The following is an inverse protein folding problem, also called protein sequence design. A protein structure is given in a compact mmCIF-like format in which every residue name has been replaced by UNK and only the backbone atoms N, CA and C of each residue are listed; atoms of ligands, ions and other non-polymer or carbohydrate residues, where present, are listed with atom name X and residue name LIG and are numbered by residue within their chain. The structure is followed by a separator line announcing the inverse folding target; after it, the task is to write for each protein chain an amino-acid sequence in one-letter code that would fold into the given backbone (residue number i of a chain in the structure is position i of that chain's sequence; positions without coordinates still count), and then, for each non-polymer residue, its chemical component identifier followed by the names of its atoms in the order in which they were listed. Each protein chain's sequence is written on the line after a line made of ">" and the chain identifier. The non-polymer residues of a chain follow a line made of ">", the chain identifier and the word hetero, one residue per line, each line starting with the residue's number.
data_IF_455337012999
#
_entry.id   IF_455337012999
#
_cell.length_a   1.000
_cell.length_b   1.000
_cell.length_c   1.000
_cell.angle_alpha   90.00
_cell.angle_beta   90.00
_cell.angle_gamma   90.00
#
_symmetry.space_group_name_H-M   'P 1'
#
loop_
_entity.id
_entity.type
_entity.pdbx_description
1 polymer ?
#
# COMPACT_ATOMS: atom_id res chain seq x y z
N UNK A 1 22.45 12.15 -44.47
CA UNK A 1 21.49 12.16 -43.11
C UNK A 1 21.64 12.01 -41.86
N UNK A 2 21.51 13.34 -41.39
CA UNK A 2 21.37 13.23 -39.90
C UNK A 2 20.44 12.58 -39.33
N UNK A 3 20.61 11.52 -37.97
CA UNK A 3 20.34 10.84 -37.37
C UNK A 3 19.48 11.75 -36.31
N UNK A 4 18.46 11.26 -36.19
CA UNK A 4 17.12 11.52 -35.38
C UNK A 4 17.47 11.29 -33.75
N UNK A 5 17.90 12.04 -33.25
CA UNK A 5 18.12 11.85 -31.10
C UNK A 5 16.71 12.37 -31.02
N UNK A 6 15.78 10.98 -30.96
CA UNK A 6 14.68 11.24 -29.60
C UNK A 6 15.27 11.77 -29.21
N UNK A 7 14.85 12.97 -28.76
CA UNK A 7 14.91 13.42 -27.19
C UNK A 7 14.12 12.62 -26.29
N UNK A 8 14.82 12.17 -25.58
CA UNK A 8 14.30 12.12 -24.41
C UNK A 8 13.44 12.22 -23.50
N UNK A 9 11.93 12.08 -23.30
CA UNK A 9 10.95 12.99 -22.51
C UNK A 9 11.66 13.23 -21.11
N UNK A 10 11.44 14.54 -20.43
CA UNK A 10 11.56 15.01 -19.91
C UNK A 10 11.54 13.99 -18.45
N UNK A 11 10.60 13.65 -18.55
CA UNK A 11 9.96 12.46 -16.94
C UNK A 11 10.83 10.96 -17.18
N UNK A 12 11.50 10.21 -18.11
CA UNK A 12 12.46 9.50 -18.17
C UNK A 12 13.46 9.58 -16.95
N UNK A 13 14.15 10.45 -17.55
CA UNK A 13 15.19 11.38 -16.03
C UNK A 13 14.82 11.47 -15.20
N UNK A 14 13.45 12.01 -14.62
CA UNK A 14 13.43 11.71 -13.17
C UNK A 14 12.98 10.52 -12.97
N UNK A 15 11.89 10.55 -13.31
CA UNK A 15 11.47 8.37 -12.86
C UNK A 15 12.83 7.47 -12.77
N UNK A 16 14.19 7.23 -13.80
CA UNK A 16 15.38 7.13 -13.22
C UNK A 16 15.90 7.13 -12.09
N UNK A 17 16.32 8.72 -12.17
CA UNK A 17 16.97 9.61 -11.00
C UNK A 17 15.76 9.16 -9.11
N UNK A 18 14.43 8.79 -9.18
CA UNK A 18 13.48 8.45 -8.15
C UNK A 18 13.67 6.68 -7.98
N UNK A 19 13.83 6.27 -8.85
CA UNK A 19 14.11 5.06 -8.64
C UNK A 19 15.71 4.37 -7.96
N UNK A 20 16.76 5.00 -8.66
CA UNK A 20 18.34 5.02 -8.27
C UNK A 20 18.22 5.73 -6.60
N UNK A 21 17.10 6.77 -6.30
CA UNK A 21 17.25 6.96 -5.05
C UNK A 21 16.34 5.89 -3.98
N UNK A 22 15.51 5.60 -4.55
CA UNK A 22 14.83 4.23 -3.60
C UNK A 22 15.71 3.01 -3.43
N UNK A 23 16.64 3.18 -4.58
CA UNK A 23 17.65 1.62 -4.53
C UNK A 23 18.27 2.53 -3.54
N UNK A 24 19.11 3.26 -3.31
CA UNK A 24 20.11 3.63 -2.05
C UNK A 24 19.42 3.61 -0.64
N UNK A 25 18.48 4.45 -0.84
CA UNK A 25 18.04 4.86 0.47
C UNK A 25 16.45 4.50 0.71
N UNK A 26 16.18 4.13 0.40
CA UNK A 26 14.52 3.32 0.83
C UNK A 26 13.46 3.81 -0.13
N UNK A 27 12.62 3.79 0.46
CA UNK A 27 11.13 4.39 0.38
C UNK A 27 10.74 5.27 1.07
N UNK A 28 11.44 4.98 2.55
CA UNK A 28 11.06 6.20 3.89
C UNK A 28 11.89 7.24 3.23
N UNK A 29 12.75 7.33 2.40
CA UNK A 29 13.24 8.81 2.14
C UNK A 29 12.65 9.78 0.83
N UNK A 30 11.84 9.22 0.40
CA UNK A 30 10.88 9.76 -0.29
C UNK A 30 9.50 10.77 0.81
N UNK A 31 9.12 11.46 0.51
CA UNK A 31 7.98 12.55 1.00
C UNK A 31 6.76 11.79 0.27
N UNK A 32 5.52 11.94 1.10
CA UNK A 32 4.60 11.45 0.49
C UNK A 32 3.93 11.37 -0.46
N UNK A 33 4.10 12.05 -1.06
CA UNK A 33 3.88 12.78 -2.78
C UNK A 33 4.64 11.48 -3.56
N UNK A 34 5.93 11.89 -3.19
CA UNK A 34 6.95 10.81 -3.57
C UNK A 34 6.75 9.92 -3.74
N UNK A 35 6.06 8.57 -2.85
CA UNK A 35 6.15 7.78 -2.37
C UNK A 35 5.06 7.27 -3.73
N UNK A 36 3.78 7.68 -3.69
CA UNK A 36 2.67 7.70 -4.55
C UNK A 36 2.66 8.17 -5.80
N UNK A 37 3.91 9.31 -6.07
CA UNK A 37 4.15 9.21 -7.56
C UNK A 37 5.02 7.28 -7.80
N UNK A 38 6.08 6.64 -7.16
CA UNK A 38 6.80 5.91 -7.71
C UNK A 38 5.85 4.93 -8.15
N UNK A 39 5.04 4.85 -6.58
CA UNK A 39 3.75 3.80 -6.43
C UNK A 39 2.92 3.69 -8.20
N UNK A 40 2.64 4.98 -8.97
CA UNK A 40 2.23 5.19 -9.77
C UNK A 40 2.97 4.95 -10.94
N UNK A 41 4.04 4.79 -11.24
CA UNK A 41 4.85 4.26 -12.06
C UNK A 41 4.91 3.17 -12.75
N UNK A 42 4.20 1.43 -11.88
CA UNK A 42 3.63 0.72 -11.67
C UNK A 42 2.24 0.46 -12.68
N UNK A 43 1.61 1.52 -12.61
CA UNK A 43 0.38 1.47 -13.02
C UNK A 43 0.10 2.77 -14.57
N UNK A 44 1.18 3.64 -14.73
CA UNK A 44 1.33 4.45 -15.57
C UNK A 44 2.52 5.00 -16.07
N UNK A 45 2.75 4.13 -17.50
CA UNK A 45 4.54 3.83 -17.73
C UNK A 45 5.26 5.27 -18.38
N UNK A 46 4.48 5.86 -18.95
CA UNK A 46 4.82 7.09 -20.14
C UNK A 46 3.96 8.60 -19.88
N UNK A 47 3.44 8.76 -18.61
CA UNK A 47 3.17 9.97 -18.26
C UNK A 47 3.65 10.24 -16.85
N UNK A 48 3.77 11.42 -16.77
CA UNK A 48 3.74 12.27 -15.42
C UNK A 48 3.26 12.32 -14.40
N UNK A 49 3.09 11.58 -13.65
CA UNK A 49 2.26 10.69 -12.50
C UNK A 49 2.78 11.79 -10.84
N UNK A 50 3.93 12.82 -11.03
CA UNK A 50 3.86 13.65 -10.23
C UNK A 50 2.39 14.39 -10.04
N UNK A 51 1.94 14.93 -10.61
CA UNK A 51 0.43 15.74 -10.56
C UNK A 51 -0.60 14.95 -10.19
N UNK A 52 -0.18 13.73 -10.36
CA UNK A 52 -1.32 12.96 -9.90
C UNK A 52 -1.77 12.64 -8.89
N UNK A 53 -0.07 12.22 -8.08
CA UNK A 53 0.33 12.47 -6.96
C UNK A 53 -0.26 13.40 -5.71
N UNK A 54 0.37 14.47 -6.23
CA UNK A 54 -0.41 15.64 -5.45
C UNK A 54 -1.65 15.74 -5.45
N UNK A 55 -2.75 15.68 -6.73
CA UNK A 55 -4.05 15.29 -6.65
C UNK A 55 -4.99 14.59 -5.36
N UNK A 56 -4.55 13.17 -5.36
CA UNK A 56 -4.22 12.50 -4.62
C UNK A 56 -3.97 12.88 -3.40
N UNK A 57 -3.37 13.51 -2.70
CA UNK A 57 -2.87 14.19 -1.29
C UNK A 57 -3.57 15.03 -1.34
N UNK A 58 -4.18 15.96 -1.92
CA UNK A 58 -5.05 17.20 -1.82
C UNK A 58 -6.49 16.35 -1.67
N UNK A 59 -6.76 15.68 -2.46
CA UNK A 59 -8.50 15.25 -2.58
C UNK A 59 -8.14 14.54 -0.95
N UNK A 60 -7.33 13.52 -0.50
CA UNK A 60 -8.06 12.59 0.50
C UNK A 60 -7.14 13.00 1.99
N UNK A 61 -6.59 14.27 1.48
CA UNK A 61 -5.58 15.08 2.65
C UNK A 61 -4.18 14.10 3.45
N UNK A 62 -4.17 12.96 3.40
CA UNK A 62 -2.93 12.35 3.41
C UNK A 62 -2.58 11.40 2.44
N UNK A 63 -1.59 10.55 2.72
CA UNK A 63 -1.00 9.54 2.25
C UNK A 63 -1.72 8.03 2.80
N UNK A 64 -1.99 8.19 3.94
CA UNK A 64 -2.69 6.55 4.71
C UNK A 64 -4.13 6.82 4.31
N UNK A 65 -4.82 7.71 4.29
CA UNK A 65 -6.37 8.01 3.39
C UNK A 65 -6.39 8.04 1.98
N UNK A 66 -5.22 8.15 0.91
CA UNK A 66 -5.87 7.57 -0.06
C UNK A 66 -4.89 5.81 0.23
N UNK A 67 -4.53 5.54 0.88
CA UNK A 67 -4.41 4.45 1.13
C UNK A 67 -5.20 3.47 1.33
N UNK A 68 -6.12 3.82 1.94
CA UNK A 68 -7.06 3.59 3.26
C UNK A 68 -8.71 3.62 1.71
N UNK A 69 -8.29 4.43 0.88
CA UNK A 69 -9.47 4.94 -0.31
C UNK A 69 -10.03 3.51 -1.25
N UNK A 70 -11.30 3.33 -1.66
CA UNK A 70 -11.73 2.62 -2.38
C UNK A 70 -11.41 2.95 -3.55
N UNK A 71 -11.65 1.82 -4.70
CA UNK A 71 -11.41 2.29 -6.15
C UNK A 71 -12.32 3.19 -6.56
N UNK A 72 -13.38 3.52 -6.27
CA UNK A 72 -14.63 4.01 -6.56
C UNK A 72 -14.54 5.79 -6.34
N UNK A 73 -13.50 5.34 -5.37
CA UNK A 73 -13.22 7.00 -4.53
C UNK A 73 -12.05 7.23 -5.31
N UNK A 74 -10.84 6.65 -5.34
CA UNK A 74 -9.72 6.76 -6.27
C UNK A 74 -10.07 7.11 -7.58
N UNK A 75 -11.13 6.65 -8.52
CA UNK A 75 -11.47 6.89 -9.81
C UNK A 75 -12.02 8.12 -9.91
N UNK A 76 -12.48 8.98 -8.58
CA UNK A 76 -13.08 10.35 -9.00
C UNK A 76 -11.81 11.12 -8.93
N UNK A 77 -10.70 10.79 -8.85
CA UNK A 77 -9.60 12.10 -9.13
C UNK A 77 -8.76 11.81 -10.31
N UNK A 78 -8.76 13.06 -11.25
CA UNK A 78 -8.55 13.33 -12.10
C UNK A 78 -7.11 12.38 -12.36
N UNK A 79 -6.77 11.83 -13.57
CA UNK A 79 -5.54 11.15 -13.84
C UNK A 79 -5.46 9.44 -13.05
N UNK A 80 -6.25 9.67 -12.30
CA UNK A 80 -6.00 7.78 -11.55
C UNK A 80 -7.57 7.44 -12.47
N UNK A 81 -6.50 6.21 -13.67
CA UNK A 81 -7.39 5.48 -14.35
C UNK A 81 -7.92 3.92 -13.31
N UNK A 82 -8.72 2.99 -14.14
CA UNK A 82 -9.14 1.89 -13.23
C UNK A 82 -7.63 0.67 -12.59
N UNK A 83 -6.32 0.80 -13.00
CA UNK A 83 -5.02 0.42 -12.98
C UNK A 83 -4.54 0.19 -12.03
N UNK A 84 -4.49 2.29 -11.90
CA UNK A 84 -3.74 2.65 -10.54
C UNK A 84 -4.62 2.91 -9.63
N UNK A 85 -6.26 2.73 -9.41
CA UNK A 85 -7.15 2.71 -8.61
C UNK A 85 -6.59 1.32 -7.76
N UNK A 86 -7.01 0.29 -8.88
CA UNK A 86 -7.09 -1.01 -8.14
C UNK A 86 -5.73 -1.21 -7.78
N UNK A 87 -4.44 -0.90 -8.02
CA UNK A 87 -3.26 -0.87 -7.59
C UNK A 87 -3.28 -0.25 -6.31
N UNK A 88 -3.90 0.71 -5.74
CA UNK A 88 -3.50 1.62 -4.50
C UNK A 88 -4.40 0.98 -3.57
N UNK A 89 -5.59 0.29 -4.26
CA UNK A 89 -6.78 0.30 -3.30
C UNK A 89 -6.07 -2.01 -3.14
N UNK A 90 -5.26 -2.11 -3.49
CA UNK A 90 -4.72 -3.50 -3.29
C UNK A 90 -3.79 -3.35 -1.99
N UNK A 91 -2.62 -2.66 -2.06
CA UNK A 91 -1.56 -2.20 -1.35
C UNK A 91 -1.73 -2.70 0.39
N UNK A 92 -3.56 -2.31 1.02
CA UNK A 92 -3.30 -1.97 2.57
C UNK A 92 -3.88 -3.90 2.77
N UNK A 93 -4.60 -4.31 1.30
CA UNK A 93 -4.78 -6.43 1.33
C UNK A 93 -3.78 -6.57 1.18
N UNK A 94 -2.60 -6.44 0.50
CA UNK A 94 -1.21 -7.49 0.46
C UNK A 94 -0.68 -7.32 1.71
N UNK A 95 -0.92 -5.90 2.47
CA UNK A 95 0.15 -5.81 3.87
C UNK A 95 -0.71 -6.55 5.08
N UNK A 96 -2.06 -6.55 4.97
CA UNK A 96 -2.68 -7.23 5.83
C UNK A 96 -2.69 -9.18 5.31
N UNK A 97 -2.76 -9.75 3.83
CA UNK A 97 -1.74 -10.94 3.79
C UNK A 97 -0.36 -11.28 4.38
N UNK A 98 0.39 -10.34 4.44
CA UNK A 98 1.50 -10.76 4.67
C UNK A 98 2.02 -10.54 5.94
N UNK A 99 0.78 -9.77 7.18
CA UNK A 99 0.83 -10.08 8.62
C UNK A 99 0.31 -11.27 9.00
N UNK A 100 -0.75 -11.76 8.10
CA UNK A 100 -1.19 -12.98 8.75
C UNK A 100 -0.43 -13.84 8.01
N UNK A 101 0.15 -14.46 6.96
CA UNK A 101 1.02 -15.39 6.81
C UNK A 101 2.38 -14.79 7.62
N UNK A 102 3.17 -13.97 8.13
CA UNK A 102 3.97 -14.19 8.99
C UNK A 102 3.39 -14.88 10.14
N UNK A 103 2.37 -14.54 10.97
CA UNK A 103 2.06 -15.13 12.03
C UNK A 103 1.73 -16.98 11.88
N UNK A 104 1.21 -17.87 10.60
CA UNK A 104 0.97 -18.96 10.39
C UNK A 104 2.12 -19.99 10.76
N UNK A 105 3.07 -19.28 11.27
CA UNK A 105 3.86 -20.45 11.44
C UNK A 105 4.61 -20.05 12.99
N UNK A 106 4.29 -19.28 13.46
CA UNK A 106 3.90 -18.98 15.02
C UNK A 106 2.73 -19.20 15.98
N UNK A 107 3.08 -20.49 16.27
CA UNK A 107 1.66 -20.92 17.86
C UNK A 107 2.42 -20.31 19.27
N UNK A 108 2.41 -18.66 19.07
CA UNK A 108 3.17 -17.67 20.38
C UNK A 108 1.52 -18.22 21.07
N UNK A 109 1.46 -18.42 22.67
CA UNK A 109 0.51 -17.97 22.91
C UNK A 109 0.24 -16.65 23.72
N UNK A 110 -0.95 -16.38 23.52
CA UNK A 110 -1.63 -14.66 24.45
C UNK A 110 -1.84 -14.80 25.22
N UNK A 111 -0.57 -14.40 26.18
CA UNK A 111 -0.60 -14.45 27.43
C UNK A 111 -0.91 -12.91 27.96
N UNK A 112 -0.50 -11.91 27.46
CA UNK A 112 -0.48 -10.32 27.25
C UNK A 112 -1.30 -9.90 26.53
N UNK A 113 -1.85 -8.40 27.02
CA UNK A 113 -2.16 -7.78 26.24
C UNK A 113 -1.68 -7.20 25.00
N UNK A 114 -0.95 -7.09 25.05
CA UNK A 114 -0.07 -6.35 23.78
C UNK A 114 0.63 -7.64 22.55
N UNK A 115 0.12 -9.54 23.26
CA UNK A 115 0.36 -10.23 22.39
C UNK A 115 -0.92 -10.35 21.82
N UNK A 116 -2.16 -10.14 22.51
CA UNK A 116 -3.60 -10.14 21.42
C UNK A 116 -3.91 -8.97 20.67
N UNK A 117 -3.26 -7.65 21.19
CA UNK A 117 -3.16 -6.44 20.08
C UNK A 117 -2.85 -6.38 18.82
N UNK A 118 -1.23 -7.35 19.13
CA UNK A 118 -0.76 -7.47 17.80
C UNK A 118 -1.24 -8.91 17.14
N UNK A 119 -2.02 -9.58 17.98
CA UNK A 119 -2.50 -10.64 17.03
C UNK A 119 -4.14 -10.46 16.15
N UNK A 120 -4.45 -9.60 16.81
CA UNK A 120 -6.19 -8.76 16.54
C UNK A 120 -5.92 -8.21 15.49
N UNK A 121 -4.93 -6.76 15.82
CA UNK A 121 -4.70 -5.75 15.04
C UNK A 121 -4.65 -5.92 13.51
N UNK A 122 -4.30 -7.05 12.74
CA UNK A 122 -4.08 -7.57 11.37
C UNK A 122 -5.73 -7.66 10.99
N UNK A 123 -6.39 -7.81 11.74
CA UNK A 123 -8.02 -8.61 11.21
C UNK A 123 -8.22 -7.52 11.10
N UNK A 124 -8.67 -6.29 11.34
CA UNK A 124 -8.91 -5.03 10.67
C UNK A 124 -8.68 -4.02 10.55
N UNK A 125 -7.17 -4.50 9.56
CA UNK A 125 -6.56 -3.40 8.71
C UNK A 125 -6.36 -3.19 7.31
N UNK A 126 -7.89 -3.75 7.02
CA UNK A 126 -8.29 -3.32 5.38
C UNK A 126 -9.65 -3.14 5.98
N UNK A 127 -10.77 -3.47 7.01
CA UNK A 127 -11.99 -3.16 6.96
C UNK A 127 -12.35 -1.84 7.55
N UNK A 128 -13.10 -1.56 6.68
CA UNK A 128 -13.84 -0.05 6.71
C UNK A 128 -15.17 -0.84 7.50
N UNK A 129 -16.28 -1.27 7.70
CA UNK A 129 -17.42 -1.93 8.12
C UNK A 129 -17.03 -3.00 9.50
N UNK A 130 -17.78 -2.21 10.29
CA UNK A 130 -17.94 -2.45 11.87
C UNK A 130 -17.86 -4.68 11.69
N UNK A 131 -16.77 -5.05 12.26
CA UNK A 131 -16.92 -6.52 12.38
C UNK A 131 -16.64 -7.18 13.76
N UNK A 132 -17.20 -8.32 14.04
CA UNK A 132 -16.60 -8.97 15.34
C UNK A 132 -15.63 -10.02 15.07
N UNK A 133 -14.74 -10.56 15.60
CA UNK A 133 -14.12 -11.39 15.87
C UNK A 133 -14.27 -12.15 16.86
N UNK A 134 -14.77 -13.70 17.29
CA UNK A 134 -14.51 -14.75 17.90
C UNK A 134 -13.41 -15.15 17.98
N UNK A 135 -12.47 -15.15 19.38
CA UNK A 135 -10.95 -15.86 19.26
C UNK A 135 -11.43 -16.74 20.22
N UNK A 136 -11.50 -17.97 20.38
CA UNK A 136 -11.35 -19.18 21.08
C UNK A 136 -9.84 -19.75 21.48
N UNK A 137 -9.17 -19.74 23.03
CA UNK A 137 -8.04 -20.08 23.43
C UNK A 137 -8.21 -21.78 23.84
N UNK A 138 -6.99 -22.15 24.25
CA UNK A 138 -6.88 -23.14 25.27
C UNK A 138 -6.77 -22.79 26.51
N UNK A 139 -6.11 -22.97 27.62
CA UNK A 139 -5.57 -23.07 28.95
C UNK A 139 -4.15 -22.67 28.89
N UNK A 140 -3.71 -22.77 27.54
CA UNK A 140 -2.20 -22.61 27.89
C UNK A 140 -2.20 -21.11 27.15
N UNK A 141 -3.68 -20.32 26.74
CA UNK A 141 -4.06 -19.18 25.72
C UNK A 141 -2.94 -19.11 23.75
N UNK A 142 -3.40 -20.35 23.93
CA UNK A 142 -2.69 -20.81 22.31
C UNK A 142 -4.49 -20.83 21.73
N UNK A 143 -4.17 -20.53 20.62
CA UNK A 143 -5.43 -20.61 19.76
C UNK A 143 -5.78 -21.37 18.68
N UNK A 144 -6.51 -22.61 18.92
CA UNK A 144 -6.85 -23.62 18.36
C UNK A 144 -6.82 -23.32 16.87
N UNK A 145 -6.73 -23.99 15.99
CA UNK A 145 -6.79 -24.35 14.50
C UNK A 145 -8.47 -23.81 14.27
N UNK A 146 -8.62 -23.00 13.72
CA UNK A 146 -9.71 -21.90 13.28
C UNK A 146 -10.31 -23.26 12.15
N UNK A 147 -10.98 -23.92 12.05
CA UNK A 147 -11.35 -24.88 10.90
C UNK A 147 -13.00 -23.80 10.56
N UNK A 148 -12.43 -22.80 9.30
CA UNK A 148 -13.60 -22.38 9.00
C UNK A 148 -14.56 -23.31 7.72
#
# INVERSE_FOLDING_TARGET
>A
MPQDKKEKPLHADHRARMQQRVRRDGLASLAAHEVLEYLLFFSIPRQDTNPIAHRLIRHFGSYCNVLDATEEELLKVEGVGPASARLIASIRKFEQVYQLQQRRGRARPLRTEADRIEYVSPLFLSEREEKCYLITMNDQCQIGRAHV
#
